data_IF_172955234110
#
_entry.id   IF_172955234110
#
_cell.length_a   1.000
_cell.length_b   1.000
_cell.length_c   1.000
_cell.angle_alpha   90.00
_cell.angle_beta   90.00
_cell.angle_gamma   90.00
#
_symmetry.space_group_name_H-M   'P 1'
#
loop_
_entity.id
_entity.type
_entity.pdbx_description
1 polymer ?
#
# COMPACT_ATOMS: atom_id res chain seq x y z
N UNK A 1 -38.64 19.10 -41.98
CA UNK A 1 -38.19 18.19 -41.11
C UNK A 1 -38.83 17.17 -40.74
N UNK A 2 -38.89 16.01 -40.82
CA UNK A 2 -39.68 15.06 -41.20
C UNK A 2 -39.86 14.26 -39.63
N UNK A 3 -40.73 13.65 -38.86
CA UNK A 3 -41.33 12.68 -38.32
C UNK A 3 -40.45 12.04 -37.67
N UNK A 4 -39.85 10.93 -38.74
CA UNK A 4 -38.80 10.01 -38.90
C UNK A 4 -37.41 11.13 -37.92
N UNK A 5 -37.14 12.10 -38.17
CA UNK A 5 -35.58 12.71 -37.82
C UNK A 5 -35.90 13.17 -36.70
N UNK A 6 -37.03 13.52 -35.81
CA UNK A 6 -37.89 13.98 -34.72
C UNK A 6 -37.56 12.74 -33.79
N UNK A 7 -37.97 11.51 -34.39
CA UNK A 7 -38.12 10.43 -33.21
C UNK A 7 -36.62 9.96 -32.85
N UNK A 8 -35.95 10.03 -33.98
CA UNK A 8 -34.58 9.32 -33.97
C UNK A 8 -33.24 10.58 -32.97
N UNK A 9 -33.54 11.67 -33.08
CA UNK A 9 -33.15 12.87 -32.01
C UNK A 9 -33.99 12.39 -30.69
N UNK A 10 -35.16 12.06 -30.34
CA UNK A 10 -35.43 11.31 -29.23
C UNK A 10 -34.98 10.20 -28.08
N UNK A 11 -34.84 9.12 -29.59
CA UNK A 11 -34.45 8.47 -28.92
C UNK A 11 -32.83 8.33 -28.52
N UNK A 12 -32.05 9.05 -29.47
CA UNK A 12 -30.70 9.24 -29.10
C UNK A 12 -30.37 10.07 -27.69
N UNK A 13 -31.40 11.07 -27.93
CA UNK A 13 -31.50 11.65 -25.67
C UNK A 13 -31.75 11.14 -24.96
N UNK A 14 -32.81 10.02 -25.68
CA UNK A 14 -33.20 9.16 -24.34
C UNK A 14 -32.13 8.10 -23.65
N UNK A 15 -31.50 7.64 -25.04
CA UNK A 15 -30.38 6.65 -24.76
C UNK A 15 -28.88 6.67 -24.07
N UNK A 16 -29.24 8.03 -24.56
CA UNK A 16 -27.10 8.77 -24.39
C UNK A 16 -27.63 9.31 -22.94
N UNK A 17 -28.68 10.29 -22.46
CA UNK A 17 -28.83 10.67 -21.05
C UNK A 17 -29.03 10.05 -19.93
N UNK A 18 -29.06 8.61 -20.14
CA UNK A 18 -29.64 8.21 -19.21
C UNK A 18 -28.47 6.77 -18.48
N UNK A 19 -27.42 6.80 -19.51
CA UNK A 19 -26.32 5.45 -18.87
C UNK A 19 -24.98 5.66 -18.65
N UNK A 20 -24.85 7.20 -18.52
CA UNK A 20 -23.49 7.70 -17.58
C UNK A 20 -23.04 7.65 -16.33
N UNK A 21 -24.17 7.99 -15.44
CA UNK A 21 -23.86 8.21 -14.05
C UNK A 21 -23.43 7.11 -13.08
N UNK A 22 -24.43 6.03 -13.17
CA UNK A 22 -24.11 5.02 -12.40
C UNK A 22 -22.76 4.08 -12.47
N UNK A 23 -22.00 4.31 -14.03
CA UNK A 23 -20.63 3.34 -14.44
C UNK A 23 -19.81 4.32 -13.69
N UNK A 24 -19.64 5.59 -13.85
CA UNK A 24 -18.79 6.51 -13.44
C UNK A 24 -18.79 6.20 -11.90
N UNK A 25 -19.88 6.47 -11.22
CA UNK A 25 -19.28 6.55 -10.11
C UNK A 25 -19.15 5.04 -9.33
N UNK A 26 -18.87 3.72 -9.99
CA UNK A 26 -19.11 2.51 -9.71
C UNK A 26 -17.10 2.38 -9.74
N UNK A 27 -16.93 3.12 -11.03
CA UNK A 27 -15.32 3.02 -11.51
C UNK A 27 -14.56 3.99 -10.15
N UNK A 28 -15.07 5.30 -9.84
CA UNK A 28 -14.60 6.12 -8.85
C UNK A 28 -14.31 5.11 -7.28
N UNK A 29 -15.07 4.57 -7.05
CA UNK A 29 -14.80 3.22 -6.31
C UNK A 29 -14.15 2.57 -5.72
N UNK A 30 -14.03 1.51 -7.28
CA UNK A 30 -12.81 0.88 -7.08
C UNK A 30 -11.22 1.15 -7.64
N UNK A 31 -11.51 2.06 -8.03
CA UNK A 31 -9.81 2.75 -8.12
C UNK A 31 -10.23 3.08 -6.58
N UNK A 32 -10.56 4.27 -6.22
CA UNK A 32 -10.22 4.23 -4.76
C UNK A 32 -9.83 3.45 -3.61
N UNK A 33 -10.48 1.92 -3.70
CA UNK A 33 -10.21 0.92 -3.40
C UNK A 33 -8.73 0.28 -3.26
N UNK A 34 -8.65 -0.07 -4.96
CA UNK A 34 -7.03 -0.18 -5.08
C UNK A 34 -5.90 0.72 -4.65
N UNK A 35 -6.08 2.10 -4.73
CA UNK A 35 -5.48 2.91 -4.27
C UNK A 35 -4.60 2.34 -2.35
N UNK A 36 -5.66 2.46 -1.58
CA UNK A 36 -5.97 2.38 -0.17
C UNK A 36 -5.13 1.01 -0.45
N UNK A 37 -5.33 -0.41 -1.10
CA UNK A 37 -4.94 -1.50 -0.90
C UNK A 37 -3.33 -1.59 -1.46
N UNK A 38 -2.72 -0.83 -2.07
CA UNK A 38 -1.34 -0.25 -2.49
C UNK A 38 -0.70 0.17 -1.64
N UNK A 39 -1.24 1.34 -1.06
CA UNK A 39 -0.83 2.09 0.14
C UNK A 39 -0.46 1.17 1.47
N UNK A 40 -1.51 0.85 2.05
CA UNK A 40 -1.63 -0.33 3.04
C UNK A 40 -0.51 -1.40 2.85
N UNK A 41 -0.26 -1.61 1.95
CA UNK A 41 0.65 -2.67 1.34
C UNK A 41 2.47 -1.91 1.35
N UNK A 42 2.38 -1.13 0.49
CA UNK A 42 3.80 -0.68 0.88
C UNK A 42 3.85 0.21 2.05
N UNK A 43 3.21 0.48 3.20
CA UNK A 43 3.41 0.73 4.17
C UNK A 43 3.83 -0.51 5.28
N UNK A 44 3.04 -1.45 4.77
CA UNK A 44 3.10 -2.74 5.55
C UNK A 44 4.65 -3.95 5.58
N UNK A 45 5.34 -3.37 3.77
CA UNK A 45 6.37 -3.95 3.36
C UNK A 45 7.39 -3.20 4.44
N UNK A 46 7.57 -1.28 4.31
CA UNK A 46 8.40 -1.00 4.66
C UNK A 46 8.76 -1.22 6.14
N UNK A 47 7.22 -1.41 7.06
CA UNK A 47 7.45 -1.87 7.92
C UNK A 47 8.04 -3.23 8.77
N UNK A 48 7.72 -3.84 7.56
CA UNK A 48 8.33 -5.82 7.57
C UNK A 48 10.45 -6.19 7.21
N UNK A 49 10.35 -4.74 6.41
CA UNK A 49 11.83 -4.23 6.26
C UNK A 49 12.37 -3.99 7.61
N UNK A 50 11.79 -3.28 7.78
CA UNK A 50 12.70 -2.29 9.41
C UNK A 50 12.62 -3.47 10.13
N UNK A 51 11.35 -4.34 10.56
CA UNK A 51 11.64 -5.48 11.61
C UNK A 51 12.22 -6.23 11.49
N UNK A 52 13.00 -6.89 10.06
CA UNK A 52 13.92 -7.51 9.39
C UNK A 52 15.43 -7.21 9.49
N UNK A 53 15.39 -5.66 9.68
CA UNK A 53 17.04 -5.11 9.95
C UNK A 53 17.04 -5.08 11.29
N UNK A 54 16.22 -4.75 12.04
CA UNK A 54 15.93 -4.64 13.83
C UNK A 54 16.68 -6.24 14.31
N UNK A 55 15.65 -7.18 13.43
CA UNK A 55 16.12 -8.44 14.13
C UNK A 55 17.89 -8.88 14.07
N UNK A 56 18.20 -8.45 12.00
CA UNK A 56 19.87 -8.80 11.80
C UNK A 56 20.72 -8.24 13.08
N UNK A 57 20.24 -6.59 13.13
CA UNK A 57 21.49 -6.21 14.03
C UNK A 57 21.48 -6.91 15.09
N UNK A 58 19.88 -7.41 15.78
CA UNK A 58 20.31 -8.05 17.30
C UNK A 58 20.88 -9.64 16.95
N UNK A 59 20.69 -9.89 15.85
CA UNK A 59 21.34 -11.47 15.95
C UNK A 59 22.64 -11.29 16.13
N UNK A 60 23.05 -10.20 15.15
CA UNK A 60 24.59 -9.43 14.92
C UNK A 60 25.34 -9.33 16.21
N UNK A 61 24.76 -8.46 16.99
CA UNK A 61 24.89 -8.70 18.22
C UNK A 61 24.87 -9.55 19.31
N UNK A 62 24.07 -10.41 19.24
CA UNK A 62 24.07 -11.63 19.98
C UNK A 62 25.23 -12.46 19.84
N UNK A 63 25.50 -12.64 18.23
CA UNK A 63 27.02 -13.62 17.99
C UNK A 63 28.00 -13.10 18.40
N UNK A 64 28.75 -11.45 17.95
CA UNK A 64 29.08 -10.75 18.76
C UNK A 64 29.37 -10.60 20.58
N UNK A 65 28.47 -10.90 20.89
CA UNK A 65 28.36 -10.86 22.46
C UNK A 65 28.94 -12.75 22.63
N UNK A 66 28.44 -13.24 22.19
CA UNK A 66 28.88 -14.59 21.94
C UNK A 66 30.48 -15.01 21.71
N UNK A 67 30.31 -14.29 20.96
CA UNK A 67 32.36 -14.32 20.66
C UNK A 67 33.03 -13.59 21.68
N UNK A 68 32.81 -12.54 22.29
CA UNK A 68 33.38 -11.59 23.56
C UNK A 68 33.12 -12.70 24.89
N UNK A 69 32.01 -13.62 25.07
CA UNK A 69 32.02 -14.69 26.35
C UNK A 69 33.20 -15.54 25.70
N UNK A 70 32.96 -16.11 24.74
CA UNK A 70 34.47 -17.42 24.54
C UNK A 70 35.42 -16.85 24.58
N UNK A 71 35.91 -15.47 24.50
CA UNK A 71 37.64 -14.81 24.90
C UNK A 71 37.73 -14.48 26.35
N UNK A 72 36.30 -14.38 26.93
CA UNK A 72 36.78 -13.91 27.95
C UNK A 72 36.90 -12.19 27.92
N UNK A 73 36.57 -11.70 27.08
CA UNK A 73 36.56 -10.14 26.98
C UNK A 73 35.42 -9.67 27.62
N UNK A 74 35.03 -8.24 27.66
CA UNK A 74 33.77 -7.56 28.67
C UNK A 74 33.05 -8.01 27.19
N UNK A 75 31.84 -7.62 27.25
CA UNK A 75 30.41 -7.38 26.24
C UNK A 75 31.18 -6.32 25.70
N UNK A 76 30.03 -6.88 24.16
CA UNK A 76 30.46 -4.94 23.31
C UNK A 76 29.22 -4.33 23.54
N UNK A 77 29.62 -2.85 23.62
CA UNK A 77 28.52 -1.86 23.68
C UNK A 77 27.08 -2.45 23.39
N UNK A 78 26.04 -1.46 23.67
CA UNK A 78 25.39 -2.01 23.18
C UNK A 78 24.93 -1.33 21.96
N UNK A 79 24.32 -1.67 20.68
CA UNK A 79 24.02 -0.40 19.72
C UNK A 79 23.29 0.17 19.76
N UNK A 80 22.96 1.10 20.43
CA UNK A 80 21.46 2.52 20.20
C UNK A 80 21.87 3.26 20.26
N UNK A 81 20.64 4.20 20.20
CA UNK A 81 20.18 4.79 20.72
C UNK A 81 18.46 3.91 20.74
N UNK A 82 17.69 3.63 21.51
CA UNK A 82 16.45 2.93 21.72
C UNK A 82 15.66 4.47 21.28
N UNK A 83 15.45 4.75 19.95
CA UNK A 83 14.35 5.51 19.51
C UNK A 83 13.34 5.43 20.01
N UNK A 84 12.82 5.59 21.46
CA UNK A 84 11.25 5.53 21.60
C UNK A 84 10.72 7.04 21.73
#
# INVERSE_FOLDING_TARGET
MDVTEIVKTIITLLIGGLFIPGVQAAATWLTGRERRKRDDVERLEAKNDQLWARMRRRSDYAEELRAHISRGDPPPPPDYPDNY
#
